data_IF_358710109323
#
_entry.id   IF_358710109323
#
_cell.length_a   1.000
_cell.length_b   1.000
_cell.length_c   1.000
_cell.angle_alpha   90.00
_cell.angle_beta   90.00
_cell.angle_gamma   90.00
#
_symmetry.space_group_name_H-M   'P 1'
#
loop_
_entity.id
_entity.type
_entity.pdbx_description
1 polymer ?
#
# COMPACT_ATOMS: atom_id res chain seq x y z
N UNK A 1 16.71 -12.74 3.30
CA UNK A 1 15.09 -12.25 3.42
C UNK A 1 14.08 -13.24 2.75
N UNK A 2 13.78 -12.91 1.34
CA UNK A 2 12.61 -14.09 0.54
C UNK A 2 12.34 -15.44 1.33
N UNK A 3 13.77 -15.68 1.19
CA UNK A 3 13.64 -17.22 1.55
C UNK A 3 13.47 -17.65 3.52
N UNK A 4 13.44 -16.49 4.19
CA UNK A 4 13.07 -16.50 5.16
C UNK A 4 11.84 -16.28 5.43
N UNK A 5 11.36 -15.29 4.94
CA UNK A 5 9.76 -15.02 4.45
C UNK A 5 9.09 -16.06 4.13
N UNK A 6 9.25 -16.80 3.24
CA UNK A 6 8.65 -18.09 2.65
C UNK A 6 8.51 -19.18 3.24
N UNK A 7 9.10 -19.48 4.46
CA UNK A 7 9.15 -20.37 5.78
C UNK A 7 8.07 -20.00 6.22
N UNK A 8 7.58 -18.83 6.73
CA UNK A 8 6.08 -18.36 7.13
C UNK A 8 5.24 -18.51 5.47
N UNK A 9 5.04 -18.25 4.99
CA UNK A 9 4.23 -18.64 3.47
C UNK A 9 4.22 -18.97 2.45
N UNK A 10 4.03 -20.07 2.58
CA UNK A 10 4.52 -21.25 1.60
C UNK A 10 4.00 -20.83 0.00
N UNK A 11 3.34 -19.39 -0.43
CA UNK A 11 2.66 -19.22 -1.90
C UNK A 11 3.99 -18.09 -2.67
N UNK A 12 5.00 -17.73 -1.41
CA UNK A 12 6.46 -17.49 -2.08
C UNK A 12 7.03 -18.30 -2.35
N UNK A 13 7.14 -19.76 -2.13
CA UNK A 13 7.67 -20.85 -2.47
C UNK A 13 7.35 -21.64 -4.19
N UNK A 14 6.15 -21.22 -4.37
CA UNK A 14 5.92 -22.46 -5.45
C UNK A 14 5.79 -21.40 -6.84
N UNK A 15 7.34 -21.54 -6.70
CA UNK A 15 7.84 -21.12 -8.10
C UNK A 15 7.29 -21.56 -9.59
N UNK A 16 5.96 -21.71 -9.55
CA UNK A 16 5.56 -22.28 -10.91
C UNK A 16 3.99 -22.79 -10.75
N UNK A 17 3.45 -22.46 -9.69
CA UNK A 17 1.72 -23.70 -9.39
C UNK A 17 1.12 -22.19 -9.15
N UNK A 18 -0.03 -22.45 -9.82
CA UNK A 18 -1.01 -21.88 -9.79
C UNK A 18 -1.42 -20.48 -8.56
N UNK A 19 -1.10 -20.44 -7.24
CA UNK A 19 -0.93 -19.83 -6.52
C UNK A 19 0.13 -18.63 -6.09
N UNK A 20 0.96 -18.73 -7.08
CA UNK A 20 2.30 -17.97 -6.98
C UNK A 20 1.62 -17.00 -8.10
N UNK A 21 0.79 -17.29 -9.05
CA UNK A 21 0.98 -15.43 -9.83
C UNK A 21 0.53 -14.66 -9.44
N UNK A 22 -0.87 -14.89 -8.26
CA UNK A 22 -1.12 -13.32 -7.68
C UNK A 22 -0.28 -13.18 -6.63
N UNK A 23 0.09 -13.78 -6.32
CA UNK A 23 1.46 -13.18 -5.12
C UNK A 23 2.50 -12.56 -6.26
N UNK A 24 3.19 -12.68 -7.28
CA UNK A 24 4.37 -12.44 -8.52
C UNK A 24 3.31 -11.17 -8.74
N UNK A 25 1.73 -10.86 -8.75
CA UNK A 25 0.99 -9.79 -9.60
C UNK A 25 1.22 -8.79 -8.80
N UNK A 26 0.95 -8.73 -7.50
CA UNK A 26 1.01 -8.17 -6.29
C UNK A 26 2.45 -7.49 -6.09
N UNK A 27 3.36 -8.60 -5.81
CA UNK A 27 4.87 -7.77 -5.73
C UNK A 27 5.37 -6.73 -7.07
N UNK A 28 5.10 -7.10 -8.20
CA UNK A 28 5.22 -6.82 -9.12
C UNK A 28 4.88 -5.31 -9.32
N UNK A 29 3.17 -5.19 -9.01
CA UNK A 29 2.87 -3.87 -9.17
C UNK A 29 3.51 -3.36 -8.06
N UNK A 30 3.80 -3.66 -7.37
CA UNK A 30 4.48 -2.57 -5.83
C UNK A 30 6.01 -2.48 -6.09
N UNK A 31 6.35 -2.84 -7.07
CA UNK A 31 7.92 -2.56 -7.55
C UNK A 31 7.29 -1.29 -8.78
N UNK A 32 6.65 -2.23 -9.70
CA UNK A 32 6.64 -1.47 -10.61
C UNK A 32 5.61 0.18 -11.33
N UNK A 33 4.66 0.36 -9.82
CA UNK A 33 3.50 1.30 -9.87
C UNK A 33 3.02 2.26 -8.45
N UNK A 34 3.63 1.01 -7.39
CA UNK A 34 3.72 1.88 -5.99
C UNK A 34 5.10 2.77 -5.69
N UNK A 35 6.33 2.22 -5.96
CA UNK A 35 7.21 2.81 -6.18
C UNK A 35 7.63 3.45 -6.68
N UNK A 36 7.41 3.87 -8.39
CA UNK A 36 7.34 5.08 -8.80
C UNK A 36 6.68 6.00 -8.39
N UNK A 37 5.46 5.97 -7.94
CA UNK A 37 4.30 6.97 -7.24
C UNK A 37 5.10 7.08 -5.68
N UNK A 38 5.65 6.40 -4.93
CA UNK A 38 6.31 6.89 -3.27
C UNK A 38 7.95 7.85 -3.74
N UNK A 39 8.45 7.42 -4.92
CA UNK A 39 9.62 8.31 -5.91
C UNK A 39 8.69 9.96 -6.44
N UNK A 40 8.01 9.73 -6.97
CA UNK A 40 7.06 10.77 -7.71
C UNK A 40 6.42 11.69 -6.51
N UNK A 41 6.07 10.98 -4.98
CA UNK A 41 5.86 11.81 -3.58
C UNK A 41 6.84 12.33 -2.91
N UNK A 42 8.18 12.00 -2.84
CA UNK A 42 9.29 12.52 -2.53
C UNK A 42 9.76 13.33 -3.44
N UNK A 43 9.38 13.18 -4.57
CA UNK A 43 9.86 14.73 -5.61
C UNK A 43 8.96 15.31 -6.00
N UNK A 44 7.89 15.65 -5.07
CA UNK A 44 6.73 16.35 -5.35
C UNK A 44 7.00 17.19 -4.01
N UNK A 45 7.12 16.25 -2.71
CA UNK A 45 8.08 17.34 -1.61
C UNK A 45 9.00 18.23 -1.61
N UNK A 46 10.31 17.25 -2.31
CA UNK A 46 11.27 18.06 -1.97
C UNK A 46 11.09 19.38 -3.39
N UNK A 47 10.06 19.47 -4.37
CA UNK A 47 9.65 20.57 -5.94
C UNK A 47 8.67 21.61 -5.16
N UNK A 48 8.44 21.28 -3.57
CA UNK A 48 7.04 21.64 -2.92
C UNK A 48 5.95 21.48 -4.28
N UNK A 49 5.38 20.98 -4.83
CA UNK A 49 4.30 20.60 -5.18
C UNK A 49 3.38 20.30 -5.00
N UNK A 50 2.73 20.84 -4.22
CA UNK A 50 1.44 20.02 -3.11
C UNK A 50 0.42 19.13 -3.57
N UNK A 51 -0.08 19.85 -4.68
CA UNK A 51 -1.17 18.88 -5.38
C UNK A 51 -1.03 17.60 -5.50
N UNK A 52 0.26 17.55 -6.66
CA UNK A 52 0.85 16.27 -6.98
C UNK A 52 1.35 15.63 -6.08
N UNK A 53 2.03 16.05 -4.64
CA UNK A 53 2.12 15.40 -3.63
C UNK A 53 1.15 14.45 -3.18
N UNK A 54 0.13 15.48 -2.60
CA UNK A 54 -1.37 14.72 -2.28
C UNK A 54 -1.84 13.47 -3.48
N UNK A 55 -1.90 13.92 -4.08
CA UNK A 55 -2.47 12.82 -4.82
C UNK A 55 -1.67 11.55 -5.39
N UNK A 56 -0.16 11.86 -5.34
CA UNK A 56 0.68 10.63 -5.11
C UNK A 56 0.85 9.77 -3.95
N UNK A 57 0.96 10.22 -3.27
CA UNK A 57 0.73 10.30 -1.38
C UNK A 57 -0.56 9.04 -1.77
N UNK A 58 -2.33 9.40 -2.11
CA UNK A 58 -3.12 8.90 -1.81
C UNK A 58 -2.88 7.93 -2.58
N UNK A 59 -2.52 7.90 -3.72
CA UNK A 59 -2.60 6.33 -4.62
C UNK A 59 -1.69 5.36 -4.32
N UNK A 60 -0.21 5.73 -3.94
CA UNK A 60 0.10 5.05 -3.24
C UNK A 60 -0.07 4.34 -1.86
N UNK A 61 -0.74 5.24 -1.26
CA UNK A 61 -1.53 4.55 0.27
C UNK A 61 -2.48 3.46 -0.06
N UNK A 62 -2.91 4.01 -1.41
CA UNK A 62 -4.39 3.31 -1.16
C UNK A 62 -3.80 1.78 -2.13
N UNK A 63 -3.17 1.77 -3.00
CA UNK A 63 -2.09 0.48 -3.49
C UNK A 63 -1.74 -0.58 -2.58
N UNK A 64 -1.07 -0.11 -1.39
CA UNK A 64 -0.63 -0.60 -0.35
C UNK A 64 -1.75 -1.23 0.68
N UNK A 65 -2.51 -0.56 0.55
CA UNK A 65 -4.01 -0.83 1.39
C UNK A 65 -4.57 -1.83 0.82
N UNK A 66 -5.12 -1.71 -0.17
CA UNK A 66 -5.26 -3.11 -0.74
C UNK A 66 -4.50 -4.43 -1.37
N UNK A 67 -3.39 -4.29 -1.27
CA UNK A 67 -2.25 -4.92 -1.45
C UNK A 67 -2.67 -6.30 -0.47
N UNK A 68 -2.60 -5.14 1.11
CA UNK A 68 -2.55 -6.32 1.87
C UNK A 68 -4.36 -6.75 2.18
N UNK A 69 -4.97 -5.71 1.98
CA UNK A 69 -6.52 -6.63 1.82
C UNK A 69 -6.94 -7.86 1.21
N UNK A 70 -5.71 -8.04 -0.22
CA UNK A 70 -5.73 -9.00 -1.18
C UNK A 70 -4.97 -10.10 -0.73
N UNK A 71 -3.53 -9.35 0.13
CA UNK A 71 -2.76 -10.69 0.86
C UNK A 71 -3.56 -11.60 1.89
N UNK A 72 -4.12 -10.67 2.73
CA UNK A 72 -4.82 -11.28 3.87
C UNK A 72 -6.07 -11.92 3.10
N UNK A 73 -7.07 -11.48 2.46
CA UNK A 73 -8.40 -11.85 2.08
C UNK A 73 -7.39 -13.10 1.39
N UNK A 74 -6.91 -13.76 0.73
CA UNK A 74 -6.44 -14.78 0.02
C UNK A 74 -6.29 -15.70 0.90
N UNK A 75 -5.74 -15.60 1.87
CA UNK A 75 -5.24 -16.30 3.20
C UNK A 75 -6.83 -17.06 3.56
N UNK A 76 -7.13 -16.07 3.99
CA UNK A 76 -8.93 -16.48 4.62
C UNK A 76 -9.74 -17.38 4.12
N UNK A 77 -9.62 -17.09 2.47
CA UNK A 77 -10.39 -18.14 1.71
C UNK A 77 -9.72 -18.97 1.25
N UNK A 78 -8.60 -19.55 1.74
CA UNK A 78 -7.44 -20.33 1.26
C UNK A 78 -8.37 -21.67 1.72
N UNK A 79 -8.35 -22.32 0.73
CA UNK A 79 -8.82 -24.38 1.45
C UNK A 79 -7.47 -24.76 2.27
N UNK A 80 -6.60 -24.43 2.31
CA UNK A 80 -5.46 -25.03 3.11
C UNK A 80 -4.38 -24.01 3.14
N UNK A 81 -4.41 -23.85 4.50
CA UNK A 81 -3.53 -22.86 5.09
C UNK A 81 -1.63 -22.70 4.51
N UNK A 82 -1.89 -21.49 4.08
CA UNK A 82 -0.32 -21.30 3.67
C UNK A 82 0.31 -21.39 4.35
N UNK A 83 0.41 -20.39 5.47
CA UNK A 83 1.32 -20.45 6.17
C UNK A 83 1.38 -21.23 7.05
N UNK A 84 2.55 -20.91 8.05
CA UNK A 84 2.79 -22.44 8.76
C UNK A 84 2.55 -22.31 10.66
N UNK A 85 1.51 -22.59 11.60
CA UNK A 85 0.63 -22.68 12.51
C UNK A 85 1.17 -22.17 13.47
N UNK A 86 3.03 -22.07 13.33
CA UNK A 86 3.69 -22.07 15.24
C UNK A 86 3.25 -20.30 15.13
N UNK A 87 3.58 -19.78 16.08
CA UNK A 87 3.18 -18.78 16.52
C UNK A 87 3.82 -17.67 16.35
N UNK A 88 5.23 -17.72 16.17
CA UNK A 88 6.24 -16.82 15.38
C UNK A 88 6.55 -16.63 13.75
N UNK A 89 5.83 -17.66 13.17
CA UNK A 89 5.53 -17.33 11.58
C UNK A 89 4.37 -16.48 11.55
N UNK A 90 2.85 -16.69 12.18
CA UNK A 90 1.81 -16.29 11.86
C UNK A 90 2.04 -14.83 12.70
N UNK A 91 2.24 -14.50 13.73
CA UNK A 91 2.44 -13.36 14.45
C UNK A 91 3.25 -12.54 14.07
N UNK A 92 4.69 -12.73 14.14
CA UNK A 92 5.67 -11.89 13.62
C UNK A 92 5.86 -11.56 12.52
N UNK A 93 5.59 -13.02 10.96
CA UNK A 93 6.23 -12.60 9.93
C UNK A 93 4.69 -12.26 9.05
N UNK A 94 3.74 -13.40 9.63
CA UNK A 94 2.57 -12.98 8.47
C UNK A 94 2.11 -11.93 9.08
N UNK A 95 1.52 -11.45 10.18
CA UNK A 95 0.52 -10.22 10.89
C UNK A 95 1.56 -9.33 10.76
N UNK A 96 2.43 -9.49 11.58
CA UNK A 96 3.37 -8.43 11.85
C UNK A 96 4.37 -7.72 10.79
N UNK A 97 4.87 -8.41 9.79
CA UNK A 97 5.40 -7.80 8.86
C UNK A 97 4.38 -6.88 7.99
N UNK A 98 3.38 -7.39 7.48
CA UNK A 98 2.07 -7.05 6.87
C UNK A 98 1.32 -5.54 7.47
N UNK A 99 1.32 -5.88 8.59
CA UNK A 99 0.37 -4.74 9.49
C UNK A 99 0.68 -3.30 9.27
N UNK A 100 2.26 -2.99 9.35
CA UNK A 100 2.57 -1.76 8.71
C UNK A 100 2.13 -0.91 7.48
N UNK A 101 2.14 -1.95 6.86
CA UNK A 101 1.76 -1.53 5.13
C UNK A 101 0.21 -1.11 5.12
N UNK A 102 -0.80 -1.61 6.52
CA UNK A 102 -2.00 -1.13 6.29
C UNK A 102 -2.32 0.01 7.01
N UNK A 103 -1.50 0.07 8.32
CA UNK A 103 -1.51 1.06 9.08
C UNK A 103 -0.85 2.52 8.74
N UNK A 104 0.27 2.46 8.10
CA UNK A 104 0.94 3.93 7.58
C UNK A 104 0.62 4.47 6.72
N UNK A 105 0.29 3.43 5.60
CA UNK A 105 -0.61 3.80 4.35
C UNK A 105 -2.11 4.46 4.59
N UNK A 106 -2.89 3.81 5.89
CA UNK A 106 -4.36 4.81 6.01
C UNK A 106 -3.90 5.77 6.88
N UNK A 107 -2.63 6.01 7.54
CA UNK A 107 -2.46 7.29 7.95
C UNK A 107 -1.94 8.56 7.73
N UNK A 108 -1.17 8.17 6.36
CA UNK A 108 -0.84 8.62 5.08
C UNK A 108 -2.10 9.01 4.49
N UNK A 109 -2.99 8.35 3.87
CA UNK A 109 -4.13 8.48 2.50
C UNK A 109 -5.05 9.35 3.29
N UNK A 110 -5.08 9.43 4.96
CA UNK A 110 -6.54 10.23 5.52
C UNK A 110 -5.47 11.81 5.70
N UNK A 111 -4.51 11.85 6.09
CA UNK A 111 -3.70 13.14 6.21
C UNK A 111 -3.68 13.69 4.50
N UNK A 112 -3.76 13.14 3.67
CA UNK A 112 -3.64 13.38 2.36
C UNK A 112 -4.91 14.27 1.79
N UNK A 113 -5.99 13.37 2.04
CA UNK A 113 -7.54 13.59 2.02
C UNK A 113 -7.73 15.33 2.53
N UNK A 114 -7.08 15.38 3.59
CA UNK A 114 -7.50 16.29 5.06
C UNK A 114 -6.94 17.65 4.65
N UNK A 115 -5.31 17.57 3.48
CA UNK A 115 -4.82 18.50 3.18
C UNK A 115 -5.55 19.00 1.75
N UNK A 116 -6.13 18.22 0.88
CA UNK A 116 -6.18 18.22 -0.20
C UNK A 116 -7.65 19.04 -0.11
N UNK A 117 -8.39 18.58 0.95
CA UNK A 117 -9.68 19.13 1.20
C UNK A 117 -9.74 20.89 1.60
N UNK A 118 -8.56 20.91 2.41
CA UNK A 118 -7.85 22.61 2.83
C UNK A 118 -7.88 23.42 1.94
N UNK A 119 -7.01 22.59 0.94
CA UNK A 119 -6.73 23.22 -0.43
C UNK A 119 -7.43 23.94 -1.23
N UNK A 120 -8.88 23.11 -1.32
CA UNK A 120 -9.79 23.02 -2.21
C UNK A 120 -10.85 24.16 -1.94
N UNK A 121 -10.76 24.33 -0.40
CA UNK A 121 -11.83 24.98 0.56
C UNK A 121 -11.06 26.65 -0.16
N UNK A 122 -9.67 27.24 0.26
CA UNK A 122 -9.10 28.42 -0.23
C UNK A 122 -9.06 28.53 -1.69
N UNK A 123 -8.96 27.53 -2.66
CA UNK A 123 -9.38 27.35 -4.05
C UNK A 123 -10.48 28.18 -4.28
N UNK A 124 -11.73 27.99 -3.80
CA UNK A 124 -13.34 28.23 -3.99
C UNK A 124 -13.13 29.46 -3.17
N UNK A 125 -12.47 29.91 -1.97
CA UNK A 125 -12.76 31.18 -1.45
C UNK A 125 -12.13 32.04 -2.27
N UNK A 126 -10.92 32.09 -2.75
CA UNK A 126 -10.12 32.80 -3.95
C UNK A 126 -11.13 33.40 -5.14
N UNK A 127 -11.94 32.13 -5.71
CA UNK A 127 -12.77 32.18 -6.91
C UNK A 127 -13.80 33.06 -6.24
N UNK A 128 -14.31 33.30 -5.43
CA UNK A 128 -15.21 33.70 -4.98
C UNK A 128 -14.94 35.39 -5.03
N UNK A 129 -13.89 35.82 -4.62
CA UNK A 129 -13.36 37.03 -4.20
C UNK A 129 -12.59 37.40 -5.24
N UNK A 130 -12.29 37.07 -6.44
CA UNK A 130 -12.45 37.53 -7.58
C UNK A 130 -13.63 38.14 -9.54
N UNK A 131 -14.64 37.33 -8.49
CA UNK A 131 -15.90 37.66 -9.15
C UNK A 131 -17.02 38.24 -8.94
N UNK A 132 -16.08 39.36 -7.74
CA UNK A 132 -17.15 40.76 -7.02
C UNK A 132 -16.27 41.47 -7.47
#
# INVERSE_FOLDING_TARGET
MWKEYAKSDSRYMQGGTGNFAPVLAQEASTVFVVGPLCWLTVYAMWTRRSAVRELSQLAASVMHMQSVLLYFGAELLAREPSCRPEPQYFYMYFVGANLPWLVVPLVLATSSVTRMRAQMAIARAAEKTHTL
#
